data_IF_324549752099
#
_entry.id   IF_324549752099
#
_cell.length_a   1.000
_cell.length_b   1.000
_cell.length_c   1.000
_cell.angle_alpha   90.00
_cell.angle_beta   90.00
_cell.angle_gamma   90.00
#
_symmetry.space_group_name_H-M   'P 1'
#
loop_
_entity.id
_entity.type
_entity.pdbx_description
1 polymer ?
#
# COMPACT_ATOMS: atom_id res chain seq x y z
N UNK A 1 -18.51 -2.20 8.17
CA UNK A 1 -17.17 -2.46 7.51
C UNK A 1 -16.19 -1.84 7.85
N UNK A 2 -15.26 -2.66 8.35
CA UNK A 2 -13.86 -2.11 9.23
C UNK A 2 -13.29 -1.80 8.54
N UNK A 3 -12.13 -0.39 8.50
CA UNK A 3 -11.18 -0.44 7.48
C UNK A 3 -9.64 -0.68 8.55
N UNK A 4 -9.12 -1.25 7.74
CA UNK A 4 -7.64 -1.51 8.16
C UNK A 4 -6.50 -0.41 7.53
N UNK A 5 -5.60 -0.37 8.37
CA UNK A 5 -4.57 0.48 7.74
C UNK A 5 -3.04 -0.80 7.74
N UNK A 6 -2.86 -1.67 6.33
CA UNK A 6 -1.79 -1.96 6.31
C UNK A 6 -0.25 -1.65 5.87
N UNK A 7 0.80 -1.36 6.14
CA UNK A 7 1.97 -1.14 5.80
C UNK A 7 2.76 -2.31 5.68
N UNK A 8 3.38 -2.25 4.48
CA UNK A 8 4.80 -2.95 4.51
C UNK A 8 6.28 -2.42 4.05
N UNK A 9 7.37 -2.54 4.74
CA UNK A 9 8.60 -2.05 4.62
C UNK A 9 9.67 -2.91 4.30
N UNK A 10 10.32 -2.78 3.36
CA UNK A 10 11.26 -3.76 2.93
C UNK A 10 12.50 -2.91 2.86
N UNK A 11 13.21 -3.18 3.41
CA UNK A 11 14.74 -3.09 3.29
C UNK A 11 15.56 -3.31 2.26
N UNK A 12 16.18 -3.48 1.24
CA UNK A 12 17.14 -3.62 -0.06
C UNK A 12 18.53 -3.68 0.39
N UNK A 13 18.42 -3.21 1.72
CA UNK A 13 20.07 -3.62 2.06
C UNK A 13 20.74 -4.86 2.92
N UNK A 14 19.62 -5.08 4.07
CA UNK A 14 19.68 -5.81 5.03
C UNK A 14 18.95 -6.63 4.85
N UNK A 15 17.75 -7.14 4.03
CA UNK A 15 16.79 -7.81 4.00
C UNK A 15 16.26 -7.61 4.82
N UNK A 16 15.91 -6.95 5.75
CA UNK A 16 14.96 -6.57 7.04
C UNK A 16 13.03 -6.53 6.09
N UNK A 17 11.85 -6.92 6.17
CA UNK A 17 10.98 -7.06 5.78
C UNK A 17 10.30 -7.16 7.56
N UNK A 18 9.22 -5.82 7.00
CA UNK A 18 8.54 -5.31 8.54
C UNK A 18 6.90 -5.76 7.93
N UNK A 19 5.87 -6.08 8.45
CA UNK A 19 4.45 -5.82 8.13
C UNK A 19 4.03 -5.24 9.68
N UNK A 20 2.99 -4.10 9.21
CA UNK A 20 2.20 -3.57 9.76
C UNK A 20 0.36 -3.54 10.23
N UNK A 21 -0.10 -3.33 10.99
CA UNK A 21 -1.49 -3.47 10.91
C UNK A 21 -1.85 -2.56 12.09
N UNK A 22 -2.51 -1.50 11.76
CA UNK A 22 -3.12 -0.05 11.98
C UNK A 22 -2.05 0.53 13.21
N UNK A 23 -1.10 0.52 12.16
CA UNK A 23 0.32 1.69 12.56
C UNK A 23 0.87 0.60 13.61
N UNK A 24 0.82 -0.74 14.04
CA UNK A 24 1.77 -1.53 14.76
C UNK A 24 2.47 -3.06 14.05
N UNK A 25 3.53 -2.62 14.14
CA UNK A 25 4.41 -4.45 13.49
C UNK A 25 3.67 -5.31 14.30
N UNK A 26 3.19 -6.25 13.47
CA UNK A 26 2.55 -7.43 14.01
C UNK A 26 4.09 -8.55 13.12
N UNK A 27 4.51 -8.44 12.41
CA UNK A 27 5.59 -9.26 12.41
C UNK A 27 6.53 -8.73 11.43
N UNK A 28 7.97 -9.15 11.72
CA UNK A 28 8.75 -8.99 11.32
C UNK A 28 9.86 -10.34 11.03
N UNK A 29 10.92 -10.13 9.84
CA UNK A 29 11.65 -11.03 9.21
C UNK A 29 12.72 -10.89 8.50
N UNK A 30 13.77 -11.38 8.70
CA UNK A 30 15.05 -11.12 7.78
C UNK A 30 15.64 -11.85 7.19
N UNK A 31 15.69 -11.50 5.72
CA UNK A 31 16.50 -12.24 4.63
C UNK A 31 17.35 -11.73 3.69
N UNK A 32 18.60 -11.13 3.25
CA UNK A 32 18.81 -10.49 2.41
C UNK A 32 18.86 -11.34 0.89
N UNK A 33 18.66 -12.59 0.92
CA UNK A 33 18.69 -13.43 -0.22
C UNK A 33 17.36 -13.27 -0.69
N UNK A 34 16.12 -12.74 -0.38
CA UNK A 34 15.19 -11.93 -1.21
C UNK A 34 14.90 -10.73 -1.75
N UNK A 35 16.16 -10.11 -1.30
CA UNK A 35 16.73 -8.94 -2.56
C UNK A 35 17.30 -8.82 -2.93
N UNK A 36 16.31 -8.63 -4.20
CA UNK A 36 16.98 -8.30 -5.65
C UNK A 36 16.65 -6.69 -6.16
N UNK A 37 17.77 -5.92 -6.39
CA UNK A 37 17.47 -4.50 -7.05
C UNK A 37 16.11 -4.88 -7.84
N UNK A 38 15.30 -3.87 -8.30
CA UNK A 38 14.63 -3.60 -9.74
C UNK A 38 15.03 -3.27 -10.74
N UNK A 39 15.76 -3.71 -11.60
CA UNK A 39 16.24 -3.49 -13.00
C UNK A 39 14.77 -3.38 -14.04
N UNK A 40 13.64 -3.55 -14.48
CA UNK A 40 12.74 -3.17 -14.93
C UNK A 40 11.77 -2.01 -15.69
N UNK A 41 11.27 -2.12 -16.17
CA UNK A 41 9.97 -0.21 -16.42
C UNK A 41 8.88 -0.75 -14.97
N UNK A 42 8.74 0.36 -14.42
CA UNK A 42 7.58 -0.45 -13.33
C UNK A 42 6.11 -0.14 -13.69
N UNK A 43 5.49 -1.47 -13.68
CA UNK A 43 4.01 -1.26 -13.82
C UNK A 43 3.47 -1.69 -12.69
N UNK A 44 2.45 -0.63 -12.39
CA UNK A 44 2.11 -0.71 -10.64
C UNK A 44 0.13 -0.76 -10.98
N UNK A 45 0.17 -2.38 -10.91
CA UNK A 45 -1.89 -2.69 -10.84
C UNK A 45 -2.46 -2.72 -9.37
N UNK A 46 -2.99 -2.07 -9.23
CA UNK A 46 -3.77 -2.81 -8.26
C UNK A 46 -5.09 -2.88 -8.09
N UNK A 47 -5.08 -4.14 -7.43
CA UNK A 47 -6.83 -4.91 -7.89
C UNK A 47 -6.48 -6.41 -8.70
N UNK A 48 -5.47 -6.67 -9.05
CA UNK A 48 -5.32 -7.51 -10.19
C UNK A 48 -3.80 -8.00 -9.94
N UNK A 49 -3.65 -9.65 -10.37
CA UNK A 49 -2.12 -10.41 -10.24
C UNK A 49 -1.91 -10.03 -11.57
N UNK A 50 -0.83 -9.38 -11.70
CA UNK A 50 -0.26 -9.28 -13.35
C UNK A 50 1.00 -10.91 -13.85
N UNK A 51 0.30 -11.51 -14.71
CA UNK A 51 1.52 -12.51 -15.26
C UNK A 51 2.62 -11.78 -16.22
N UNK A 52 1.77 -10.91 -16.46
CA UNK A 52 2.83 -9.91 -17.59
C UNK A 52 2.48 -8.63 -17.41
N UNK A 53 3.85 -7.56 -18.36
CA UNK A 53 3.96 -6.05 -17.99
C UNK A 53 2.49 -5.78 -18.34
N UNK A 54 1.85 -5.44 -17.23
CA UNK A 54 0.19 -4.76 -17.48
C UNK A 54 -0.69 -5.07 -17.98
N UNK A 55 -0.45 -6.40 -17.80
CA UNK A 55 -1.60 -7.26 -18.15
C UNK A 55 -1.40 -9.23 -17.55
N UNK A 56 -2.41 -9.81 -18.50
CA UNK A 56 -2.46 -11.26 -17.73
C UNK A 56 -3.97 -11.75 -16.60
N UNK A 57 -4.42 -10.90 -16.48
CA UNK A 57 -5.16 -10.59 -15.04
C UNK A 57 -6.09 -11.95 -15.19
N UNK A 58 -6.38 -12.82 -14.11
CA UNK A 58 -7.28 -13.74 -14.22
C UNK A 58 -8.27 -13.15 -13.14
N UNK A 59 -9.43 -13.88 -13.47
CA UNK A 59 -10.82 -12.94 -12.97
C UNK A 59 -10.86 -13.57 -11.49
N UNK A 60 -10.53 -14.90 -10.77
CA UNK A 60 -10.28 -15.80 -9.93
C UNK A 60 -9.10 -15.12 -8.75
N UNK A 61 -7.87 -14.32 -9.64
CA UNK A 61 -7.22 -13.79 -8.40
C UNK A 61 -7.37 -12.05 -8.05
N UNK A 62 -8.37 -11.67 -8.79
CA UNK A 62 -8.64 -9.86 -8.08
C UNK A 62 -9.25 -10.06 -7.01
N UNK A 63 -8.83 -8.62 -6.38
CA UNK A 63 -9.41 -8.03 -5.26
C UNK A 63 -10.54 -7.52 -5.48
N UNK A 64 -11.37 -7.64 -4.30
CA UNK A 64 -12.90 -7.48 -4.21
C UNK A 64 -13.30 -6.74 -3.02
N UNK A 65 -13.38 -5.12 -3.10
CA UNK A 65 -13.38 -4.68 -1.70
C UNK A 65 -12.96 -3.17 -2.16
N UNK A 66 -13.10 -2.63 -0.49
CA UNK A 66 -12.70 -0.45 -0.74
C UNK A 66 -11.35 -0.73 -0.83
N UNK A 67 -10.91 0.21 -1.40
CA UNK A 67 -9.26 0.37 -1.44
C UNK A 67 -9.27 2.29 -1.00
N UNK A 68 -8.11 2.77 -0.30
CA UNK A 68 -8.03 3.96 -0.39
C UNK A 68 -6.81 4.08 0.51
N UNK A 69 -5.98 5.93 0.31
CA UNK A 69 -4.91 5.97 1.03
C UNK A 69 -3.68 5.38 0.41
N UNK A 70 -3.38 4.96 -0.68
CA UNK A 70 -2.60 3.92 -1.25
C UNK A 70 -1.11 5.28 -1.31
N UNK A 71 0.12 4.43 -0.84
CA UNK A 71 1.23 5.43 -1.32
C UNK A 71 2.23 4.39 -1.09
N UNK A 72 3.33 4.35 -1.85
CA UNK A 72 4.71 4.07 -2.20
C UNK A 72 5.31 4.99 -1.98
N UNK A 73 6.37 4.48 -1.41
CA UNK A 73 8.04 5.39 -0.55
C UNK A 73 9.09 4.47 -1.43
N UNK A 74 10.04 5.00 -1.58
CA UNK A 74 11.12 4.79 -2.00
C UNK A 74 12.42 4.15 -1.28
N UNK A 75 12.26 5.06 0.56
CA UNK A 75 12.77 4.20 1.94
C UNK A 75 11.63 3.92 2.57
N UNK A 76 12.60 3.72 3.65
CA UNK A 76 11.79 3.36 4.81
C UNK A 76 11.02 4.14 5.62
N UNK A 77 9.89 4.21 5.78
CA UNK A 77 9.05 5.45 6.48
C UNK A 77 9.19 4.85 7.82
N UNK A 78 9.41 5.85 8.56
CA UNK A 78 9.24 5.63 9.96
C UNK A 78 8.13 4.87 10.67
N UNK A 79 8.72 4.17 12.09
CA UNK A 79 7.20 3.75 13.00
C UNK A 79 5.77 4.60 13.49
N UNK A 80 6.96 5.73 13.24
CA UNK A 80 6.05 7.28 14.12
C UNK A 80 5.13 7.58 12.61
N UNK A 81 5.53 7.52 11.80
CA UNK A 81 5.00 8.02 10.36
C UNK A 81 3.88 7.01 9.89
N UNK A 82 4.25 5.93 10.43
CA UNK A 82 3.48 4.86 10.00
C UNK A 82 2.03 5.10 11.07
N UNK A 83 2.11 5.16 12.70
CA UNK A 83 0.89 5.10 13.41
C UNK A 83 0.00 6.25 12.87
N UNK A 84 1.00 7.33 12.61
CA UNK A 84 0.50 8.60 12.24
C UNK A 84 -0.17 8.48 11.06
N UNK A 85 0.08 7.84 9.96
CA UNK A 85 -0.68 7.48 8.95
C UNK A 85 -2.07 6.61 8.78
N UNK A 86 -2.07 5.53 10.03
CA UNK A 86 -3.31 4.71 10.36
C UNK A 86 -3.95 5.29 10.57
N UNK A 87 -3.94 6.44 11.96
CA UNK A 87 -4.80 7.42 12.82
C UNK A 87 -5.47 8.58 12.23
N UNK A 88 -4.36 9.39 11.58
CA UNK A 88 -4.89 10.37 10.85
C UNK A 88 -5.57 9.95 9.46
N UNK A 89 -6.60 11.03 9.36
CA UNK A 89 -7.03 11.64 8.16
C UNK A 89 -5.55 12.47 7.21
N UNK A 90 -4.95 12.04 7.24
CA UNK A 90 -3.51 12.93 6.63
C UNK A 90 -3.46 13.79 5.33
N UNK A 91 -3.70 15.04 5.75
CA UNK A 91 -3.24 15.76 4.51
C UNK A 91 -2.18 15.24 4.09
N UNK A 92 -2.13 14.81 3.14
CA UNK A 92 -0.82 14.71 1.75
C UNK A 92 0.80 14.73 1.93
N UNK A 93 1.07 13.43 3.24
CA UNK A 93 1.85 12.81 2.67
C UNK A 93 2.12 11.95 1.77
N UNK A 94 2.26 12.02 0.44
CA UNK A 94 2.21 11.89 -0.99
C UNK A 94 3.22 10.73 -0.95
N UNK A 95 3.34 9.30 -1.41
CA UNK A 95 4.55 8.23 -1.49
C UNK A 95 4.85 9.33 -2.68
N UNK A 96 6.31 9.41 -2.88
CA UNK A 96 7.17 9.50 -3.90
C UNK A 96 7.30 8.97 -5.19
N UNK A 97 7.00 7.59 -4.33
CA UNK A 97 7.21 6.58 -5.70
C UNK A 97 5.81 6.46 -6.45
N UNK A 98 4.69 6.96 -5.31
CA UNK A 98 3.22 6.40 -6.08
C UNK A 98 2.37 7.18 -4.87
N UNK A 99 1.18 8.10 -4.91
CA UNK A 99 0.71 8.82 -4.36
C UNK A 99 -0.89 8.27 -4.76
N UNK A 100 -1.85 8.49 -3.92
CA UNK A 100 -3.19 8.15 -3.88
C UNK A 100 -3.89 9.16 -5.06
N UNK A 101 -3.70 10.30 -4.91
CA UNK A 101 -4.00 11.28 -6.26
C UNK A 101 -3.32 10.34 -7.78
N UNK A 102 -1.96 9.85 -7.93
CA UNK A 102 -1.36 8.88 -9.01
C UNK A 102 -2.94 7.87 -9.28
N UNK A 103 -3.07 7.11 -8.32
CA UNK A 103 -3.82 5.58 -8.48
C UNK A 103 -5.53 6.04 -8.75
N UNK A 104 -6.12 7.13 -8.16
CA UNK A 104 -7.37 7.01 -8.80
C UNK A 104 -7.38 8.57 -9.89
N UNK A 105 -6.26 8.96 -10.62
CA UNK A 105 -6.15 9.40 -11.83
C UNK A 105 -6.49 8.39 -13.20
N UNK A 106 -5.84 7.52 -12.81
CA UNK A 106 -6.15 6.03 -13.90
C UNK A 106 -6.45 4.84 -12.98
N UNK A 107 -8.42 4.97 -13.13
CA UNK A 107 -9.15 3.62 -13.19
C UNK A 107 -9.77 3.12 -14.28
N UNK A 108 -9.33 1.95 -14.06
CA UNK A 108 -9.94 1.07 -15.47
C UNK A 108 -11.39 0.31 -15.01
N UNK A 109 -11.81 -0.06 -15.96
CA UNK A 109 -12.89 -0.89 -15.49
C UNK A 109 -13.09 -2.10 -14.36
N UNK A 110 -14.16 -2.11 -13.96
CA UNK A 110 -14.72 -3.05 -12.73
C UNK A 110 -13.86 -2.22 -11.17
N UNK A 111 -13.42 -1.06 -11.65
CA UNK A 111 -13.67 -0.32 -10.28
C UNK A 111 -14.22 1.46 -10.44
N UNK A 112 -14.84 1.40 -9.17
CA UNK A 112 -15.71 2.97 -9.27
C UNK A 112 -14.88 3.89 -7.93
N UNK A 113 -15.06 5.39 -8.20
CA UNK A 113 -14.49 6.19 -7.27
C UNK A 113 -15.71 6.67 -6.32
N UNK A 114 -15.52 6.28 -5.24
CA UNK A 114 -16.30 6.94 -4.18
C UNK A 114 -15.95 7.44 -2.83
N UNK A 115 -16.36 8.90 -3.42
CA UNK A 115 -16.09 10.03 -2.14
C UNK A 115 -16.65 9.82 -0.88
N UNK A 116 -15.06 9.48 0.08
CA UNK A 116 -15.27 9.49 1.37
C UNK A 116 -15.43 10.80 2.28
N UNK A 117 -16.22 10.79 3.28
CA UNK A 117 -15.45 12.22 4.10
C UNK A 117 -14.31 11.66 5.27
N UNK A 118 -13.27 11.40 5.43
CA UNK A 118 -12.44 10.81 5.68
C UNK A 118 -13.05 10.56 7.63
N UNK A 119 -12.90 9.76 8.24
CA UNK A 119 -13.14 8.94 9.80
C UNK A 119 -12.44 7.73 9.95
N UNK A 120 -11.27 7.79 10.70
CA UNK A 120 -10.50 6.71 10.83
C UNK A 120 -10.27 6.47 12.31
N UNK A 121 -10.82 5.64 12.55
CA UNK A 121 -10.66 4.76 14.01
C UNK A 121 -11.82 5.18 14.76
N UNK A 122 -13.06 4.21 15.35
CA UNK A 122 -13.55 5.11 16.80
C UNK A 122 -12.70 4.93 18.40
N UNK A 123 -11.97 6.07 18.35
CA UNK A 123 -11.52 6.28 19.67
C UNK A 123 -12.46 6.12 20.58
N UNK A 124 -13.03 5.68 21.53
CA UNK A 124 -14.06 4.48 22.41
C UNK A 124 -13.31 3.82 23.12
N UNK A 125 -12.00 3.97 24.29
CA UNK A 125 -12.50 4.17 25.42
C UNK A 125 -11.94 4.96 26.34
#
# INVERSE_FOLDING_TARGET
MDWYHICVTVNGVNGTIELFLNGESILAANNSEWMRPFTGQLSAVFGQEQESYGAGFQANQRFSGRMSRLNIWSYIVSRRTIRELSTKCATCLGGNLLAWRNVISDIHAGASLVRSSCPLGKGEV
#
